data_IF_662177360481
#
_entry.id   IF_662177360481
#
_cell.length_a   1.000
_cell.length_b   1.000
_cell.length_c   1.000
_cell.angle_alpha   90.00
_cell.angle_beta   90.00
_cell.angle_gamma   90.00
#
_symmetry.space_group_name_H-M   'P 1'
#
loop_
_entity.id
_entity.type
_entity.pdbx_description
1 polymer ?
#
# COMPACT_ATOMS: atom_id res chain seq x y z
N UNK A 1 -31.05 -21.85 -58.74
CA UNK A 1 -30.95 -20.65 -58.67
C UNK A 1 -31.29 -20.40 -57.41
N UNK A 2 -31.87 -20.46 -56.45
CA UNK A 2 -32.15 -20.48 -55.31
C UNK A 2 -31.06 -19.62 -54.15
N UNK A 3 -29.83 -20.82 -54.48
CA UNK A 3 -29.39 -21.09 -53.12
C UNK A 3 -27.90 -19.09 -53.42
N UNK A 4 -27.80 -18.55 -54.59
CA UNK A 4 -27.06 -17.61 -54.82
C UNK A 4 -27.77 -16.20 -53.58
N UNK A 5 -28.88 -15.87 -53.92
CA UNK A 5 -29.33 -14.96 -53.32
C UNK A 5 -29.79 -15.43 -51.61
N UNK A 6 -29.53 -16.17 -51.24
CA UNK A 6 -29.65 -16.31 -49.82
C UNK A 6 -28.23 -15.66 -48.98
N UNK A 7 -26.77 -15.87 -49.95
CA UNK A 7 -25.95 -15.89 -49.46
C UNK A 7 -25.65 -14.34 -49.91
N UNK A 8 -25.98 -13.74 -50.93
CA UNK A 8 -26.00 -12.32 -51.08
C UNK A 8 -26.94 -11.00 -49.97
N UNK A 9 -28.18 -12.08 -49.32
CA UNK A 9 -28.68 -11.20 -48.25
C UNK A 9 -27.77 -11.41 -46.87
N UNK A 10 -27.46 -12.46 -46.71
CA UNK A 10 -26.62 -12.77 -45.55
C UNK A 10 -25.56 -11.70 -45.65
N UNK A 11 -24.81 -11.46 -46.50
CA UNK A 11 -23.15 -11.07 -46.96
C UNK A 11 -23.78 -9.62 -46.49
N UNK A 12 -24.99 -8.76 -47.42
CA UNK A 12 -25.11 -7.53 -47.36
C UNK A 12 -25.41 -7.07 -46.04
N UNK A 13 -26.70 -8.32 -45.06
CA UNK A 13 -26.63 -8.07 -43.50
C UNK A 13 -25.81 -7.51 -42.95
N UNK A 14 -24.10 -8.58 -43.14
CA UNK A 14 -23.07 -8.08 -42.62
C UNK A 14 -22.32 -6.88 -42.44
N UNK A 15 -22.59 -6.53 -44.00
CA UNK A 15 -21.71 -5.16 -44.45
C UNK A 15 -22.86 -3.98 -43.45
N UNK A 16 -24.15 -4.25 -43.50
CA UNK A 16 -24.20 -2.58 -42.63
C UNK A 16 -24.39 -2.51 -41.19
N UNK A 17 -24.22 -3.42 -40.52
CA UNK A 17 -23.76 -3.67 -39.11
C UNK A 17 -22.28 -3.63 -38.28
N UNK A 18 -21.48 -2.97 -39.22
CA UNK A 18 -20.05 -2.40 -38.70
C UNK A 18 -20.15 -1.12 -38.06
N UNK A 19 -21.28 -0.33 -38.36
CA UNK A 19 -21.40 1.06 -37.23
C UNK A 19 -22.27 1.07 -35.85
N UNK A 20 -22.48 -0.41 -35.92
CA UNK A 20 -23.60 -1.01 -34.65
C UNK A 20 -22.38 -1.44 -33.86
N UNK A 21 -21.53 -2.05 -34.07
CA UNK A 21 -20.63 -3.07 -32.98
C UNK A 21 -19.34 -1.96 -32.06
N UNK A 22 -18.80 -0.66 -32.47
CA UNK A 22 -18.60 -0.19 -32.06
C UNK A 22 -19.02 0.91 -30.95
N UNK A 23 -20.31 0.87 -31.53
CA UNK A 23 -21.15 1.89 -30.26
C UNK A 23 -22.03 1.14 -29.43
N UNK A 24 -21.80 -0.14 -29.77
CA UNK A 24 -22.93 -1.53 -29.02
C UNK A 24 -21.46 -1.85 -27.88
N UNK A 25 -20.15 -2.11 -28.38
CA UNK A 25 -19.23 -1.99 -27.35
C UNK A 25 -18.53 -0.69 -26.69
N UNK A 26 -19.16 -0.24 -26.80
CA UNK A 26 -18.56 1.48 -26.23
C UNK A 26 -19.65 1.53 -25.18
N UNK A 27 -21.16 0.85 -25.29
CA UNK A 27 -21.74 0.85 -24.34
C UNK A 27 -21.58 0.02 -23.34
N UNK A 28 -21.43 -1.35 -23.45
CA UNK A 28 -20.96 -2.41 -22.80
C UNK A 28 -19.71 -1.84 -21.41
N UNK A 29 -18.96 -1.09 -22.47
CA UNK A 29 -17.85 -0.93 -21.77
C UNK A 29 -18.22 0.23 -20.72
N UNK A 30 -18.88 1.05 -20.76
CA UNK A 30 -19.42 2.67 -20.14
C UNK A 30 -19.96 1.64 -19.21
N UNK A 31 -21.14 0.30 -19.24
CA UNK A 31 -21.39 -0.05 -18.56
C UNK A 31 -20.78 -1.20 -17.17
N UNK A 32 -19.74 -1.14 -17.65
CA UNK A 32 -18.42 -2.10 -16.90
C UNK A 32 -18.41 -3.41 -16.79
N UNK A 33 -19.14 -3.43 -18.15
CA UNK A 33 -18.88 -5.05 -18.60
C UNK A 33 -18.22 -5.79 -19.88
N UNK A 34 -16.89 -5.70 -19.08
CA UNK A 34 -15.66 -6.03 -19.88
C UNK A 34 -15.22 -6.82 -20.65
N UNK A 35 -15.82 -8.15 -20.73
CA UNK A 35 -15.81 -9.31 -21.14
C UNK A 35 -17.03 -9.24 -22.39
N UNK A 36 -17.99 -8.32 -22.36
CA UNK A 36 -18.81 -8.73 -23.46
C UNK A 36 -18.71 -7.55 -23.83
N UNK A 37 -17.94 -6.26 -23.87
CA UNK A 37 -17.33 -5.23 -24.38
C UNK A 37 -16.26 -5.69 -25.40
N UNK A 38 -15.54 -6.47 -24.77
CA UNK A 38 -14.29 -7.13 -25.41
C UNK A 38 -14.73 -7.92 -26.66
N UNK A 39 -15.14 -9.10 -26.58
CA UNK A 39 -16.15 -10.06 -27.34
C UNK A 39 -16.63 -9.04 -28.35
N UNK A 40 -17.71 -7.76 -28.24
CA UNK A 40 -18.28 -7.46 -28.58
C UNK A 40 -17.56 -6.38 -30.08
N UNK A 41 -16.05 -5.83 -29.43
CA UNK A 41 -14.97 -4.85 -30.07
C UNK A 41 -14.53 -5.74 -30.87
N UNK A 42 -14.21 -7.27 -30.76
CA UNK A 42 -13.23 -8.41 -31.51
C UNK A 42 -13.93 -8.58 -32.77
N UNK A 43 -15.50 -8.97 -32.72
CA UNK A 43 -16.57 -9.08 -33.53
C UNK A 43 -16.41 -7.83 -34.51
N UNK A 44 -16.81 -6.98 -33.66
CA UNK A 44 -16.24 -5.33 -34.62
C UNK A 44 -15.36 -5.19 -35.46
N UNK A 45 -14.14 -5.99 -34.76
CA UNK A 45 -12.76 -5.93 -35.73
C UNK A 45 -12.95 -6.40 -37.14
N UNK A 46 -13.10 -7.51 -36.94
CA UNK A 46 -13.47 -8.32 -38.33
C UNK A 46 -14.30 -7.90 -38.65
N UNK A 47 -15.40 -7.84 -38.74
CA UNK A 47 -16.89 -7.44 -39.14
C UNK A 47 -16.56 -5.70 -40.09
N UNK A 48 -15.29 -4.73 -39.22
CA UNK A 48 -14.94 -3.57 -40.19
C UNK A 48 -13.18 -3.06 -39.80
N UNK A 49 -12.53 -3.96 -40.31
CA UNK A 49 -11.20 -3.83 -40.03
C UNK A 49 -10.74 -2.69 -40.33
N UNK A 50 -11.30 -1.26 -40.44
CA UNK A 50 -11.00 -0.02 -41.07
C UNK A 50 -11.47 1.00 -40.16
N UNK A 51 -12.02 0.09 -39.26
CA UNK A 51 -12.10 1.56 -37.95
C UNK A 51 -11.59 1.68 -37.23
N UNK A 52 -11.40 2.55 -36.53
CA UNK A 52 -10.38 3.37 -35.58
C UNK A 52 -10.92 3.17 -34.33
N UNK A 53 -12.09 3.44 -34.38
CA UNK A 53 -12.63 3.41 -32.99
C UNK A 53 -12.71 2.31 -32.01
N UNK A 54 -12.91 0.58 -32.69
CA UNK A 54 -12.76 -0.69 -32.09
C UNK A 54 -11.37 -0.65 -31.37
N UNK A 55 -9.98 -1.00 -32.46
CA UNK A 55 -8.93 -0.82 -31.58
C UNK A 55 -8.39 0.25 -30.50
N UNK A 56 -8.73 1.29 -30.63
CA UNK A 56 -9.14 2.38 -29.28
C UNK A 56 -9.88 1.63 -27.79
N UNK A 57 -10.79 1.40 -28.06
CA UNK A 57 -11.54 0.53 -26.83
C UNK A 57 -11.40 -0.72 -26.28
N UNK A 58 -10.52 -1.44 -27.64
CA UNK A 58 -9.80 -2.67 -26.92
C UNK A 58 -8.75 -2.13 -26.28
N UNK A 59 -8.10 -1.22 -26.55
CA UNK A 59 -6.99 -0.94 -25.32
C UNK A 59 -7.40 -0.77 -24.60
N UNK A 60 -8.42 0.53 -24.61
CA UNK A 60 -9.13 0.77 -23.16
C UNK A 60 -9.16 -0.47 -22.02
N UNK A 61 -10.03 -1.31 -23.14
CA UNK A 61 -11.08 -2.66 -22.04
C UNK A 61 -9.61 -3.58 -21.99
N UNK A 62 -8.41 -3.93 -22.42
CA UNK A 62 -7.17 -4.47 -22.10
C UNK A 62 -6.52 -3.80 -21.11
N UNK A 63 -6.48 -2.39 -21.51
CA UNK A 63 -5.55 -1.62 -20.05
C UNK A 63 -6.51 -2.06 -18.52
N UNK A 64 -7.66 -1.69 -18.47
CA UNK A 64 -8.55 -1.63 -17.44
C UNK A 64 -8.64 -3.30 -16.33
N UNK A 65 -8.13 -3.71 -17.50
CA UNK A 65 -8.55 -5.82 -17.38
C UNK A 65 -6.48 -5.77 -16.66
N UNK A 66 -5.83 -4.74 -16.45
CA UNK A 66 -4.54 -5.40 -16.36
C UNK A 66 -4.04 -6.00 -17.40
N UNK A 67 -3.97 -6.01 -18.62
CA UNK A 67 -3.89 -7.01 -19.69
C UNK A 67 -3.01 -5.96 -20.84
N UNK A 68 -2.12 -5.36 -20.19
CA UNK A 68 -1.08 -4.39 -20.97
C UNK A 68 -0.57 -5.24 -22.24
N UNK A 69 -0.14 -6.15 -22.10
CA UNK A 69 0.70 -7.00 -23.54
C UNK A 69 -0.59 -6.61 -24.81
N UNK A 70 -1.68 -7.30 -24.29
CA UNK A 70 -2.61 -7.48 -25.34
C UNK A 70 -3.43 -5.64 -25.65
N UNK A 71 -3.18 -4.71 -25.01
CA UNK A 71 -3.19 -3.30 -24.85
C UNK A 71 -2.22 -3.01 -26.29
N UNK A 72 -1.28 -3.37 -26.25
CA UNK A 72 -0.10 -2.90 -26.67
C UNK A 72 -0.26 -3.46 -28.43
N UNK A 73 -0.67 -4.85 -28.08
CA UNK A 73 -0.70 -5.13 -30.05
C UNK A 73 -1.85 -4.51 -30.47
N UNK A 74 -2.71 -3.74 -30.08
CA UNK A 74 -4.06 -2.73 -30.07
C UNK A 74 -3.09 -1.57 -30.46
N UNK A 75 -2.72 -0.92 -29.52
CA UNK A 75 -2.21 -0.33 -30.20
C UNK A 75 -0.99 0.43 -30.73
N UNK A 76 0.14 -0.82 -31.25
CA UNK A 76 0.57 -0.89 -32.43
C UNK A 76 -0.33 -0.56 -34.11
N UNK A 77 -1.26 -1.36 -33.61
CA UNK A 77 -2.36 -0.86 -34.91
C UNK A 77 -2.62 0.36 -35.02
N UNK A 78 -3.08 1.45 -34.16
CA UNK A 78 -3.50 2.57 -34.02
C UNK A 78 -2.52 3.81 -35.20
N UNK A 79 -1.21 2.83 -34.96
CA UNK A 79 -0.30 3.87 -35.95
C UNK A 79 -0.51 5.31 -35.29
N UNK A 80 -0.61 6.35 -36.82
CA UNK A 80 -1.10 8.10 -36.00
C UNK A 80 -2.28 8.31 -35.86
N UNK A 81 -2.53 7.45 -35.20
CA UNK A 81 -4.21 7.92 -34.44
C UNK A 81 -3.87 8.56 -33.22
N UNK A 82 -4.48 10.21 -33.70
CA UNK A 82 -4.23 11.34 -32.36
C UNK A 82 -4.28 10.67 -30.81
N UNK A 83 -4.96 9.66 -30.91
CA UNK A 83 -5.13 9.34 -29.50
C UNK A 83 -4.09 8.62 -29.14
N UNK A 84 -3.51 7.74 -30.09
CA UNK A 84 -2.37 6.78 -29.78
C UNK A 84 -1.12 7.14 -28.78
N UNK A 85 -1.24 8.03 -28.59
CA UNK A 85 0.00 8.84 -27.58
C UNK A 85 -0.52 9.03 -25.83
N UNK A 86 -1.80 8.97 -26.04
CA UNK A 86 -2.52 9.40 -25.01
C UNK A 86 -2.71 7.41 -24.52
N UNK A 87 -2.87 7.09 -25.17
CA UNK A 87 -3.30 5.38 -24.98
C UNK A 87 -2.03 5.10 -24.16
N UNK A 88 -0.51 5.09 -25.22
CA UNK A 88 0.27 4.98 -24.90
C UNK A 88 1.04 4.88 -23.77
N UNK A 89 0.62 6.52 -23.11
CA UNK A 89 0.86 6.85 -22.12
C UNK A 89 0.14 6.07 -21.10
N UNK A 90 -1.42 5.80 -20.99
CA UNK A 90 -1.43 4.88 -20.09
C UNK A 90 -1.08 3.59 -19.78
N UNK A 91 -0.92 2.53 -20.73
CA UNK A 91 0.08 1.72 -20.78
C UNK A 91 1.05 1.68 -19.98
N UNK A 92 2.47 2.97 -20.44
CA UNK A 92 3.57 2.95 -19.96
C UNK A 92 3.02 3.24 -18.17
N UNK A 93 2.21 3.80 -18.00
CA UNK A 93 1.57 4.11 -16.34
C UNK A 93 1.00 2.60 -15.86
N UNK A 94 0.78 2.09 -16.79
CA UNK A 94 0.31 0.45 -15.98
C UNK A 94 1.41 -0.47 -15.94
N UNK A 95 2.56 -0.56 -16.90
CA UNK A 95 3.77 -1.15 -16.73
C UNK A 95 5.06 -0.52 -16.26
N UNK A 96 3.91 1.16 -14.84
CA UNK A 96 5.51 1.24 -13.89
C UNK A 96 6.63 2.38 -14.86
N UNK A 97 6.11 2.52 -16.27
CA UNK A 97 7.42 3.24 -16.48
C UNK A 97 7.28 4.85 -17.19
N UNK A 98 7.23 5.36 -15.86
CA UNK A 98 6.56 6.64 -15.53
C UNK A 98 7.61 7.96 -16.19
N UNK A 99 8.78 7.55 -16.25
CA UNK A 99 9.47 8.68 -17.06
C UNK A 99 9.82 8.79 -18.35
N UNK A 100 9.37 7.97 -19.30
CA UNK A 100 8.77 7.50 -20.41
C UNK A 100 7.55 8.08 -20.85
N UNK A 101 6.53 8.34 -19.53
CA UNK A 101 5.24 9.23 -19.99
C UNK A 101 5.27 10.70 -20.37
N UNK A 102 6.32 11.13 -19.52
CA UNK A 102 6.94 12.48 -19.25
C UNK A 102 7.65 12.86 -20.61
N UNK A 103 8.19 11.81 -20.88
CA UNK A 103 9.19 11.88 -21.90
C UNK A 103 8.62 11.87 -23.47
N UNK A 104 6.94 11.47 -23.50
CA UNK A 104 6.36 11.67 -24.66
C UNK A 104 5.43 13.16 -24.93
N UNK A 105 5.50 14.23 -24.09
CA UNK A 105 5.42 15.61 -24.38
C UNK A 105 4.10 15.88 -24.32
N UNK A 106 3.19 15.11 -23.65
CA UNK A 106 1.83 15.55 -23.83
C UNK A 106 1.57 16.31 -23.59
N UNK A 107 0.44 17.09 -24.50
CA UNK A 107 -0.48 18.63 -24.15
C UNK A 107 -1.87 18.69 -23.67
N UNK A 108 -2.69 19.74 -23.30
CA UNK A 108 -3.85 19.59 -23.30
C UNK A 108 -4.25 19.00 -21.77
N UNK A 109 -5.47 19.01 -21.78
CA UNK A 109 -6.27 18.17 -20.19
C UNK A 109 -5.93 17.07 -19.88
N UNK A 110 -5.59 16.12 -20.89
CA UNK A 110 -5.57 14.39 -20.67
C UNK A 110 -3.76 14.79 -20.51
N UNK A 111 -3.01 15.05 -21.06
CA UNK A 111 -2.05 14.99 -21.22
C UNK A 111 -1.30 15.67 -19.64
N UNK A 112 -1.94 16.67 -19.16
CA UNK A 112 -1.26 17.12 -17.96
C UNK A 112 -1.84 16.20 -17.28
N UNK A 113 -3.34 15.26 -16.82
CA UNK A 113 -3.58 14.59 -16.21
C UNK A 113 -2.52 13.53 -16.02
N UNK A 114 -2.24 12.51 -17.24
CA UNK A 114 -1.02 11.51 -17.30
C UNK A 114 0.23 11.64 -16.72
N UNK A 115 0.46 12.95 -16.60
CA UNK A 115 2.04 13.52 -16.69
C UNK A 115 1.62 13.71 -14.89
N UNK A 116 0.83 14.22 -14.69
CA UNK A 116 0.73 14.20 -12.83
C UNK A 116 0.82 13.15 -12.41
N UNK A 117 0.00 11.61 -13.40
CA UNK A 117 -0.10 10.40 -12.27
C UNK A 117 1.36 10.35 -12.48
N UNK A 118 2.21 10.40 -13.45
CA UNK A 118 3.15 9.61 -13.67
C UNK A 118 4.17 10.69 -12.49
N UNK A 119 4.20 11.63 -12.04
CA UNK A 119 5.09 12.45 -11.04
C UNK A 119 4.68 12.16 -10.10
N UNK A 120 3.04 11.54 -9.52
CA UNK A 120 3.11 11.13 -8.35
C UNK A 120 3.83 9.59 -7.98
N UNK A 121 3.55 9.29 -9.20
CA UNK A 121 4.15 7.63 -8.73
C UNK A 121 6.14 7.51 -9.17
N UNK A 122 6.75 9.00 -9.12
CA UNK A 122 8.17 9.17 -9.23
C UNK A 122 8.18 9.54 -8.10
N UNK A 123 7.30 10.14 -6.80
CA UNK A 123 7.45 10.72 -5.68
C UNK A 123 7.35 11.91 -5.69
N UNK A 124 7.04 13.02 -6.66
CA UNK A 124 7.46 14.08 -7.02
C UNK A 124 5.61 15.30 -7.04
N UNK A 125 5.48 14.68 -5.88
CA UNK A 125 3.97 15.12 -5.41
C UNK A 125 3.75 17.02 -5.70
N UNK A 126 4.81 17.69 -5.55
CA UNK A 126 4.57 19.14 -5.58
C UNK A 126 4.43 19.55 -7.20
N UNK A 127 5.37 18.77 -7.45
CA UNK A 127 5.56 18.87 -9.59
C UNK A 127 3.96 18.59 -9.90
N UNK A 128 3.41 17.57 -9.20
CA UNK A 128 2.03 16.89 -9.68
C UNK A 128 1.32 17.73 -9.82
N UNK A 129 1.13 18.13 -8.46
CA UNK A 129 -0.13 19.36 -7.44
C UNK A 129 -0.06 20.40 -8.17
N UNK A 130 1.11 21.17 -9.12
CA UNK A 130 1.17 22.36 -10.06
C UNK A 130 0.42 21.88 -11.24
N UNK A 131 0.67 20.59 -11.87
CA UNK A 131 0.01 20.23 -12.75
C UNK A 131 -1.64 19.97 -12.53
N UNK A 132 -2.07 18.97 -11.90
CA UNK A 132 -3.48 18.60 -11.44
C UNK A 132 -4.26 20.05 -11.04
N UNK A 133 -3.92 20.91 -10.17
CA UNK A 133 -5.25 21.91 -9.57
C UNK A 133 -5.12 22.77 -11.12
N UNK A 134 -4.65 22.41 -12.19
CA UNK A 134 -5.70 23.70 -13.44
C UNK A 134 -6.60 22.50 -14.22
N UNK A 135 -6.84 21.32 -13.64
CA UNK A 135 -7.70 20.31 -14.72
C UNK A 135 -9.09 20.08 -13.82
N UNK A 136 -10.06 20.32 -14.41
CA UNK A 136 -11.29 19.67 -14.47
C UNK A 136 -11.36 18.87 -13.20
N UNK A 137 -12.40 19.08 -12.30
CA UNK A 137 -12.67 18.67 -11.42
C UNK A 137 -13.40 17.12 -11.49
N UNK A 138 -13.23 16.35 -12.56
CA UNK A 138 -13.61 15.19 -12.44
C UNK A 138 -12.97 14.00 -11.68
N UNK A 139 -13.97 13.02 -11.41
CA UNK A 139 -13.65 12.08 -10.39
C UNK A 139 -11.57 11.40 -10.16
N UNK A 140 -11.43 11.36 -11.79
CA UNK A 140 -9.64 10.84 -11.18
C UNK A 140 -8.94 12.05 -11.16
N UNK A 141 -8.99 13.27 -11.39
CA UNK A 141 -8.67 14.56 -11.03
C UNK A 141 -8.90 14.44 -9.31
N UNK A 142 -9.78 14.50 -8.78
CA UNK A 142 -10.40 14.59 -7.22
C UNK A 142 -9.34 13.97 -6.47
N UNK A 143 -9.34 12.38 -7.02
CA UNK A 143 -8.47 11.32 -6.32
C UNK A 143 -7.16 11.45 -6.35
N UNK A 144 -6.73 11.64 -7.41
CA UNK A 144 -5.66 12.26 -7.42
C UNK A 144 -4.75 13.50 -6.78
N UNK A 145 -5.48 14.37 -6.56
CA UNK A 145 -5.74 15.54 -5.61
C UNK A 145 -5.94 15.38 -3.96
N UNK A 146 -6.53 14.69 -4.06
CA UNK A 146 -7.13 13.66 -2.35
C UNK A 146 -5.23 13.41 -2.09
N UNK A 147 -4.93 11.81 -2.91
CA UNK A 147 -3.20 11.75 -2.64
C UNK A 147 -2.39 12.55 -2.26
N UNK A 148 -2.18 13.18 -3.20
CA UNK A 148 -1.06 14.46 -3.45
C UNK A 148 -1.13 15.26 -2.15
N UNK A 149 -2.46 15.84 -1.89
CA UNK A 149 -2.70 16.55 -0.83
C UNK A 149 -2.10 15.42 0.71
N UNK A 150 -2.56 14.62 0.70
CA UNK A 150 -2.03 13.36 1.74
C UNK A 150 -0.64 12.76 1.77
N UNK A 151 0.47 13.14 0.40
CA UNK A 151 1.61 13.00 0.51
C UNK A 151 2.16 13.96 0.98
N UNK A 152 1.77 15.18 0.90
CA UNK A 152 2.63 16.62 0.88
C UNK A 152 2.19 16.99 2.27
N UNK A 153 1.51 15.86 3.12
CA UNK A 153 1.19 16.21 4.84
C UNK A 153 0.53 17.33 5.25
N UNK A 154 -0.42 17.70 4.07
CA UNK A 154 -1.48 18.77 4.10
C UNK A 154 -3.21 18.02 3.89
N UNK A 155 -3.58 16.94 5.32
CA UNK A 155 -4.42 16.48 4.51
C UNK A 155 -6.11 16.67 4.18
N UNK A 156 -6.20 17.80 5.63
CA UNK A 156 -7.54 18.61 5.77
C UNK A 156 -7.65 19.25 4.42
N UNK A 157 -6.39 19.90 3.57
CA UNK A 157 -6.92 20.43 2.26
C UNK A 157 -7.57 19.54 0.77
N UNK A 158 -7.02 18.29 0.82
CA UNK A 158 -7.45 17.52 0.44
C UNK A 158 -8.76 16.50 0.13
N UNK A 159 -9.28 16.93 1.48
CA UNK A 159 -10.75 16.68 2.11
C UNK A 159 -11.58 17.83 1.48
N UNK A 160 -11.22 18.63 0.89
CA UNK A 160 -12.31 19.68 0.32
C UNK A 160 -12.41 19.31 -1.30
N UNK A 161 -11.84 18.50 -1.74
CA UNK A 161 -12.00 17.98 -3.68
C UNK A 161 -12.93 17.12 -3.70
N UNK A 162 -12.80 16.13 -2.36
CA UNK A 162 -13.26 14.53 -2.82
C UNK A 162 -14.95 14.69 -2.67
N UNK A 163 -15.55 14.09 -3.54
CA UNK A 163 -16.67 13.65 -3.03
C UNK A 163 -17.70 12.87 -2.47
N UNK A 164 -18.33 12.28 -3.00
CA UNK A 164 -19.37 11.19 -2.27
C UNK A 164 -19.54 9.74 -2.86
N UNK A 165 -18.76 9.46 -4.03
CA UNK A 165 -18.04 8.00 -4.47
C UNK A 165 -17.79 7.04 -3.37
N UNK A 166 -17.67 5.73 -3.27
CA UNK A 166 -16.98 4.89 -2.55
C UNK A 166 -15.72 5.35 -1.96
N UNK A 167 -14.80 5.53 -3.27
CA UNK A 167 -13.40 5.63 -3.22
C UNK A 167 -13.33 6.71 -2.70
N UNK A 168 -13.73 7.82 -3.24
CA UNK A 168 -13.15 9.06 -2.54
C UNK A 168 -13.56 9.35 -1.23
N UNK A 169 -15.07 8.68 -0.64
CA UNK A 169 -15.47 8.97 0.43
C UNK A 169 -14.22 7.87 1.47
N UNK A 170 -13.73 6.62 1.28
CA UNK A 170 -12.36 5.73 1.73
C UNK A 170 -11.42 6.66 1.85
N UNK A 171 -10.74 7.48 0.55
CA UNK A 171 -9.64 8.32 0.63
C UNK A 171 -9.99 9.76 1.28
N UNK A 172 -11.14 10.25 1.81
CA UNK A 172 -11.41 11.24 2.58
C UNK A 172 -11.59 11.16 4.26
N UNK A 173 -11.82 9.79 4.54
CA UNK A 173 -11.87 9.15 5.78
C UNK A 173 -10.03 8.91 6.31
N UNK A 174 -9.11 8.68 4.94
CA UNK A 174 -7.69 8.16 5.01
C UNK A 174 -7.24 9.62 5.69
N UNK A 175 -7.29 10.95 4.75
CA UNK A 175 -7.00 12.27 4.80
C UNK A 175 -7.75 12.61 6.49
N UNK A 176 -8.91 12.39 6.60
CA UNK A 176 -9.51 12.97 8.40
C UNK A 176 -8.47 12.66 9.02
N UNK A 177 -8.03 10.98 8.88
CA UNK A 177 -7.16 10.30 9.66
C UNK A 177 -6.07 11.17 10.17
N UNK A 178 -5.15 10.88 8.59
CA UNK A 178 -3.95 12.02 8.82
C UNK A 178 -4.07 13.19 9.35
N UNK A 179 -4.85 13.85 9.38
CA UNK A 179 -5.42 14.85 9.88
C UNK A 179 -5.56 15.17 11.20
N UNK A 180 -5.87 14.62 11.76
CA UNK A 180 -6.08 13.76 13.47
C UNK A 180 -7.51 14.02 13.77
N UNK A 181 -8.44 13.91 12.69
CA UNK A 181 -9.95 14.14 12.74
C UNK A 181 -10.50 13.15 13.07
N UNK A 182 -10.16 11.91 14.33
CA UNK A 182 -9.99 10.40 13.94
C UNK A 182 -11.63 10.17 14.23
N UNK A 183 -12.86 10.94 15.09
CA UNK A 183 -14.07 10.84 15.35
C UNK A 183 -14.67 10.76 14.16
N UNK A 184 -14.39 11.79 13.17
CA UNK A 184 -15.13 11.72 11.73
C UNK A 184 -14.80 10.94 10.81
N UNK A 185 -13.24 10.28 11.16
CA UNK A 185 -12.66 9.58 10.20
C UNK A 185 -13.69 8.15 10.65
N UNK A 186 -13.30 7.59 11.74
CA UNK A 186 -14.63 6.58 12.10
C UNK A 186 -16.29 6.42 11.69
N UNK A 187 -16.37 7.67 11.63
CA UNK A 187 -18.01 7.49 11.35
C UNK A 187 -18.15 7.23 9.53
N UNK A 188 -17.62 8.07 9.47
CA UNK A 188 -17.46 8.19 7.67
C UNK A 188 -17.00 6.23 6.60
N UNK A 189 -16.02 6.18 8.07
CA UNK A 189 -15.71 4.79 7.12
C UNK A 189 -16.09 3.65 7.59
N UNK A 190 -17.34 3.76 8.81
CA UNK A 190 -18.37 3.16 9.22
C UNK A 190 -19.22 2.81 8.24
N UNK A 191 -19.54 4.40 7.85
CA UNK A 191 -21.07 4.57 6.25
C UNK A 191 -20.35 3.54 5.30
N UNK A 192 -19.47 3.96 4.99
CA UNK A 192 -19.16 3.52 4.03
C UNK A 192 -18.76 1.71 3.77
N UNK A 193 -18.22 1.69 4.69
CA UNK A 193 -17.97 -0.58 5.05
C UNK A 193 -19.20 -0.78 4.83
N UNK A 194 -20.63 0.02 5.77
CA UNK A 194 -21.44 -1.09 5.40
C UNK A 194 -22.22 -1.18 3.55
N UNK A 195 -21.53 -0.20 3.06
CA UNK A 195 -22.23 -0.25 1.62
C UNK A 195 -21.51 -1.16 0.43
N UNK A 196 -20.34 -1.42 1.24
CA UNK A 196 -19.05 -2.54 0.35
C UNK A 196 -19.16 -4.08 0.69
N UNK A 197 -19.16 -4.40 -0.74
CA UNK A 197 -18.96 -5.80 -0.71
C UNK A 197 -17.16 -6.22 0.50
N UNK A 198 -17.62 -7.39 1.17
CA UNK A 198 -16.24 -7.34 1.62
C UNK A 198 -15.16 -8.14 1.15
N UNK A 199 -15.68 -8.44 0.14
CA UNK A 199 -14.62 -8.88 -1.06
C UNK A 199 -13.93 -8.08 -2.18
N UNK A 200 -14.08 -6.60 -1.79
CA UNK A 200 -13.59 -5.71 -2.76
C UNK A 200 -12.47 -5.41 -1.93
N UNK A 201 -11.69 -4.93 -2.72
CA UNK A 201 -10.31 -4.40 -2.04
C UNK A 201 -10.44 -3.02 -1.59
N UNK A 202 -11.40 -2.51 -1.50
CA UNK A 202 -12.05 -1.00 -0.99
C UNK A 202 -12.58 -1.33 0.06
N UNK A 203 -13.14 -2.29 0.16
CA UNK A 203 -13.44 -2.84 2.22
C UNK A 203 -12.83 -2.82 2.82
N UNK A 204 -11.54 -3.71 2.52
CA UNK A 204 -10.21 -3.87 2.75
C UNK A 204 -9.46 -2.80 3.76
N UNK A 205 -9.66 -1.81 2.74
CA UNK A 205 -8.54 -0.73 2.59
C UNK A 205 -9.63 0.32 4.31
N UNK A 206 -10.79 0.18 3.57
CA UNK A 206 -12.31 1.16 5.07
C UNK A 206 -11.50 0.68 6.06
N UNK A 207 -11.87 -1.37 6.04
CA UNK A 207 -11.25 -1.98 7.31
C UNK A 207 -10.59 -1.29 8.04
N UNK A 208 -9.37 -1.27 7.61
CA UNK A 208 -8.40 -0.68 8.00
C UNK A 208 -7.91 0.35 8.25
N UNK A 209 -8.33 1.21 7.82
CA UNK A 209 -8.38 2.93 8.24
C UNK A 209 -8.77 3.17 9.70
N UNK A 210 -10.37 2.69 9.39
CA UNK A 210 -11.25 2.65 10.19
C UNK A 210 -10.71 1.84 11.74
N UNK A 211 -9.72 0.80 11.87
CA UNK A 211 -9.56 -0.08 13.15
C UNK A 211 -8.41 0.82 13.43
N UNK A 212 -7.48 1.83 12.61
CA UNK A 212 -6.82 3.15 12.76
C UNK A 212 -7.32 3.82 13.69
N UNK A 213 -8.39 4.39 13.32
CA UNK A 213 -8.61 5.30 13.79
C UNK A 213 -9.36 4.95 14.91
N UNK A 214 -9.95 3.94 15.21
CA UNK A 214 -10.46 3.08 16.81
C UNK A 214 -9.13 3.09 17.44
N UNK A 215 -8.18 3.11 17.24
CA UNK A 215 -6.86 2.87 18.05
C UNK A 215 -6.22 3.94 18.34
N UNK A 216 -6.53 5.15 17.54
CA UNK A 216 -6.30 6.61 17.88
C UNK A 216 -7.64 7.02 18.73
N UNK A 217 -8.25 6.48 18.88
CA UNK A 217 -9.16 7.14 20.25
C UNK A 217 -9.34 5.96 20.92
N UNK A 218 -8.46 5.32 21.52
CA UNK A 218 -7.89 4.60 22.65
C UNK A 218 -9.29 3.23 22.65
N UNK A 219 -9.83 3.25 21.36
CA UNK A 219 -11.00 2.04 21.31
C UNK A 219 -10.12 0.67 21.00
N UNK A 220 -9.34 0.32 22.00
CA UNK A 220 -8.47 -0.72 21.10
C UNK A 220 -9.11 -2.21 21.18
N UNK A 221 -10.55 -2.56 21.72
CA UNK A 221 -11.45 -3.71 21.50
C UNK A 221 -12.05 -3.44 20.03
N UNK A 222 -13.24 -2.34 20.12
CA UNK A 222 -13.18 -1.97 18.44
C UNK A 222 -11.72 -2.03 17.26
N UNK A 223 -11.21 -1.65 17.51
CA UNK A 223 -9.43 -2.19 16.47
C UNK A 223 -9.50 -3.24 16.30
N UNK A 224 -8.92 -3.85 17.64
CA UNK A 224 -8.79 -5.25 17.30
C UNK A 224 -9.89 -6.24 17.20
N UNK A 225 -11.33 -6.33 16.95
CA UNK A 225 -12.01 -6.85 16.34
C UNK A 225 -12.12 -6.37 14.85
N UNK A 226 -12.12 -5.48 14.16
CA UNK A 226 -11.78 -4.87 13.11
C UNK A 226 -10.59 -5.90 11.95
N UNK A 227 -9.28 -5.65 13.06
CA UNK A 227 -8.03 -6.48 12.34
C UNK A 227 -8.73 -8.18 12.46
N UNK A 228 -9.22 -8.28 13.51
CA UNK A 228 -10.22 -9.86 13.38
C UNK A 228 -10.51 -10.08 11.87
N UNK A 229 -11.57 -9.19 11.69
CA UNK A 229 -12.57 -9.53 10.30
C UNK A 229 -11.62 -9.00 8.95
N UNK A 230 -10.45 -8.03 9.29
CA UNK A 230 -9.73 -7.85 7.89
C UNK A 230 -8.77 -9.04 7.88
N UNK A 231 -8.42 -9.83 8.92
CA UNK A 231 -7.60 -11.15 8.68
C UNK A 231 -8.52 -12.31 8.16
N UNK A 232 -9.72 -12.20 8.38
CA UNK A 232 -10.73 -12.99 7.89
C UNK A 232 -10.88 -12.89 6.33
N UNK A 233 -11.32 -11.45 6.09
CA UNK A 233 -11.33 -11.22 4.50
C UNK A 233 -10.28 -11.38 3.55
N UNK A 234 -8.81 -11.40 3.82
CA UNK A 234 -7.58 -11.73 3.99
C UNK A 234 -7.13 -13.41 3.87
N UNK A 235 -8.00 -14.08 4.20
CA UNK A 235 -7.51 -15.55 4.40
C UNK A 235 -5.89 -15.70 4.96
N UNK A 236 -6.00 -14.99 5.93
CA UNK A 236 -4.87 -15.00 6.34
C UNK A 236 -4.43 -15.71 7.56
N UNK A 237 -4.88 -16.95 8.27
CA UNK A 237 -4.66 -18.15 9.22
C UNK A 237 -3.13 -18.24 9.50
N UNK A 238 -2.21 -18.31 8.29
CA UNK A 238 -0.60 -18.52 8.12
C UNK A 238 -0.07 -17.32 8.15
N UNK A 239 -0.53 -16.43 7.90
CA UNK A 239 0.42 -15.03 7.22
C UNK A 239 0.64 -14.25 9.02
N UNK A 240 0.20 -14.40 10.14
CA UNK A 240 0.00 -14.12 11.21
C UNK A 240 1.13 -14.82 11.63
N UNK A 241 1.41 -15.57 11.59
CA UNK A 241 2.54 -16.59 12.33
C UNK A 241 3.64 -16.47 11.45
N UNK A 242 3.39 -16.70 9.99
CA UNK A 242 4.88 -16.32 9.24
C UNK A 242 5.31 -14.98 9.33
N UNK A 243 4.55 -13.96 9.67
CA UNK A 243 4.83 -12.72 10.00
C UNK A 243 5.95 -12.49 11.01
N UNK A 244 5.43 -13.17 12.40
CA UNK A 244 5.99 -13.50 13.39
C UNK A 244 7.61 -14.47 13.18
N UNK A 245 7.95 -14.87 12.32
CA UNK A 245 8.68 -15.70 11.64
C UNK A 245 10.06 -14.94 12.45
N UNK A 246 10.58 -13.66 11.68
CA UNK A 246 11.45 -13.19 11.83
C UNK A 246 11.80 -12.51 13.25
N UNK A 247 10.85 -11.99 14.05
CA UNK A 247 10.42 -11.72 15.10
C UNK A 247 10.75 -13.13 16.26
N UNK A 248 10.39 -14.27 16.07
CA UNK A 248 10.65 -15.33 16.27
C UNK A 248 12.26 -15.29 16.43
N UNK A 249 12.92 -15.45 15.20
CA UNK A 249 14.41 -15.45 15.16
C UNK A 249 15.17 -14.62 15.79
N UNK A 250 14.60 -13.39 15.64
CA UNK A 250 15.30 -12.62 16.46
C UNK A 250 15.07 -12.65 18.05
N UNK A 251 14.02 -13.13 18.53
CA UNK A 251 14.22 -13.89 19.97
C UNK A 251 14.50 -14.97 20.19
N UNK A 252 15.00 -15.88 19.21
CA UNK A 252 15.60 -16.94 19.49
C UNK A 252 17.29 -17.04 18.91
N UNK A 253 17.59 -15.92 18.48
CA UNK A 253 19.02 -15.50 18.39
C UNK A 253 18.93 -14.60 19.39
N UNK A 254 18.73 -13.89 19.75
CA UNK A 254 18.60 -12.47 21.14
C UNK A 254 18.86 -14.02 22.79
N UNK A 255 17.81 -15.18 22.69
CA UNK A 255 18.49 -16.16 24.02
C UNK A 255 19.27 -16.83 23.64
N UNK A 256 19.85 -17.16 22.46
CA UNK A 256 20.62 -18.10 22.37
C UNK A 256 22.13 -17.12 22.45
N UNK A 257 22.06 -15.49 22.54
CA UNK A 257 23.26 -14.86 22.83
C UNK A 257 23.20 -14.31 24.41
N UNK A 258 21.81 -14.31 25.18
CA UNK A 258 21.82 -14.43 26.67
C UNK A 258 22.44 -16.03 27.13
N UNK A 259 22.40 -17.18 26.55
CA UNK A 259 22.57 -18.13 27.25
C UNK A 259 24.67 -18.10 26.64
N UNK A 260 24.85 -18.21 26.05
CA UNK A 260 26.25 -17.73 25.13
C UNK A 260 26.93 -17.16 26.21
N UNK A 261 26.15 -15.96 26.75
CA UNK A 261 26.87 -15.10 27.13
C UNK A 261 27.17 -15.61 28.82
N UNK A 262 25.99 -16.28 29.09
CA UNK A 262 25.79 -16.60 30.36
C UNK A 262 27.17 -17.77 30.62
N UNK A 263 26.86 -18.75 29.33
CA UNK A 263 28.16 -19.40 29.36
C UNK A 263 29.72 -19.07 29.09
N UNK A 264 29.76 -17.75 29.10
CA UNK A 264 31.07 -17.09 29.25
C UNK A 264 31.09 -16.25 30.63
N UNK A 265 30.45 -16.25 31.32
CA UNK A 265 30.90 -15.66 32.47
C UNK A 265 30.92 -16.51 33.35
N UNK A 266 30.51 -17.73 33.45
CA UNK A 266 31.20 -19.27 34.51
C UNK A 266 32.43 -18.93 34.97
N UNK A 267 33.47 -18.74 33.62
CA UNK A 267 34.69 -18.62 34.82
C UNK A 267 35.32 -17.09 35.38
N UNK A 268 34.72 -16.22 35.08
CA UNK A 268 34.58 -14.88 35.97
C UNK A 268 33.88 -15.42 37.63
N UNK A 269 33.90 -16.58 37.85
CA UNK A 269 33.15 -16.32 39.12
C UNK A 269 33.87 -16.99 40.32
N UNK A 270 35.05 -16.97 39.60
CA UNK A 270 36.24 -17.18 41.05
C UNK A 270 36.86 -16.47 41.44
N UNK A 271 36.06 -15.00 41.43
CA UNK A 271 36.43 -13.84 41.98
C UNK A 271 35.73 -13.99 43.10
N UNK A 272 36.18 -14.05 44.62
CA UNK A 272 34.58 -13.55 45.72
C UNK A 272 34.25 -12.26 45.46
N UNK A 273 32.62 -12.38 44.65
CA UNK A 273 32.04 -11.59 44.58
C UNK A 273 30.67 -11.49 45.37
N UNK A 274 30.49 -11.09 46.68
CA UNK A 274 28.91 -10.77 47.41
C UNK A 274 27.96 -11.37 46.96
N UNK A 275 27.53 -12.20 47.87
CA UNK A 275 26.13 -12.88 48.09
C UNK A 275 24.88 -12.66 47.32
N UNK A 276 24.71 -11.51 46.23
CA UNK A 276 23.71 -11.26 45.48
C UNK A 276 23.12 -12.06 44.40
N UNK A 277 22.64 -13.02 44.25
CA UNK A 277 22.24 -14.08 43.04
C UNK A 277 21.56 -13.02 42.00
N UNK A 278 22.24 -13.05 40.95
CA UNK A 278 22.04 -12.84 39.24
C UNK A 278 20.72 -12.80 39.31
N UNK A 279 19.49 -12.18 38.43
CA UNK A 279 18.29 -12.75 38.41
C UNK A 279 18.06 -13.97 38.00
N UNK A 280 17.57 -14.60 38.27
CA UNK A 280 17.83 -16.00 37.77
C UNK A 280 16.56 -15.81 36.27
N UNK A 281 17.44 -16.65 35.17
CA UNK A 281 17.10 -16.32 33.94
C UNK A 281 15.50 -16.05 33.70
N UNK A 282 14.81 -16.75 34.22
CA UNK A 282 13.04 -16.49 34.09
C UNK A 282 12.75 -14.52 34.52
N UNK A 283 13.67 -14.09 34.74
CA UNK A 283 13.39 -12.64 35.19
C UNK A 283 14.45 -11.89 33.79
N UNK A 284 15.25 -12.59 33.45
CA UNK A 284 15.52 -11.60 31.81
C UNK A 284 14.91 -11.72 30.65
N UNK A 285 14.22 -13.02 30.30
CA UNK A 285 12.92 -13.80 29.59
C UNK A 285 12.09 -12.56 30.06
N UNK A 286 11.39 -12.55 31.33
CA UNK A 286 10.51 -11.65 31.55
C UNK A 286 10.25 -10.24 31.29
N UNK A 287 12.12 -9.66 31.22
CA UNK A 287 11.77 -8.65 30.59
C UNK A 287 12.36 -8.73 29.12
N UNK A 288 12.70 -9.63 28.46
CA UNK A 288 12.47 -9.59 27.34
C UNK A 288 11.50 -9.74 26.43
N UNK A 289 11.01 -10.49 27.26
CA UNK A 289 9.08 -10.83 26.76
C UNK A 289 8.36 -9.24 26.96
N UNK A 290 8.77 -8.79 28.24
CA UNK A 290 8.35 -7.52 28.14
C UNK A 290 8.80 -6.11 26.98
N UNK A 291 10.03 -6.23 26.57
CA UNK A 291 9.99 -5.32 25.31
C UNK A 291 9.61 -6.11 23.88
N UNK A 292 9.39 -7.52 24.06
CA UNK A 292 8.54 -7.83 23.02
C UNK A 292 6.93 -7.16 23.10
N UNK A 293 6.27 -7.34 24.34
CA UNK A 293 5.12 -6.89 24.48
C UNK A 293 4.62 -5.25 24.00
N UNK A 294 5.99 -5.00 24.28
CA UNK A 294 6.10 -3.19 23.82
C UNK A 294 5.79 -3.10 22.31
N UNK A 295 7.13 -4.02 21.70
CA UNK A 295 7.23 -3.84 20.13
C UNK A 295 6.20 -4.29 19.77
N UNK A 296 4.97 -5.52 20.56
CA UNK A 296 4.09 -5.74 19.79
C UNK A 296 2.76 -4.46 19.84
N UNK A 297 2.93 -3.91 21.34
CA UNK A 297 1.84 -2.80 21.18
C UNK A 297 1.98 -1.82 20.56
N UNK A 298 3.13 -1.34 20.07
CA UNK A 298 3.55 -0.02 19.48
C UNK A 298 3.22 -0.04 17.88
N UNK A 299 3.99 -1.81 17.34
CA UNK A 299 3.22 -2.19 16.16
C UNK A 299 1.87 -2.44 15.64
N UNK A 300 1.29 -2.93 16.56
CA UNK A 300 -0.49 -2.60 16.56
C UNK A 300 -1.50 -1.39 16.69
N UNK A 301 -0.25 0.15 17.27
CA UNK A 301 -1.15 1.30 17.57
C UNK A 301 -0.73 1.45 16.95
N UNK A 302 0.39 1.42 15.52
CA UNK A 302 1.05 2.18 14.20
C UNK A 302 0.41 1.32 13.07
N UNK A 303 -0.05 0.31 13.25
CA UNK A 303 -0.38 -0.22 12.39
C UNK A 303 0.74 -1.14 11.26
N UNK A 304 1.61 -0.65 11.86
CA UNK A 304 3.06 -1.42 11.19
C UNK A 304 3.59 -2.66 11.30
N UNK A 305 3.25 -3.12 12.29
CA UNK A 305 3.67 -4.68 12.43
C UNK A 305 2.80 -6.14 11.87
N UNK A 306 1.40 -6.03 11.55
CA UNK A 306 0.71 -6.94 12.00
C UNK A 306 -0.39 -7.46 10.01
N UNK A 307 -0.27 -5.89 9.58
CA UNK A 307 -0.96 -6.36 8.48
C UNK A 307 -0.18 -5.53 7.55
N UNK A 308 0.62 -5.93 6.63
CA UNK A 308 1.23 -5.14 5.66
C UNK A 308 0.53 -3.99 4.79
N UNK A 309 -0.90 -4.15 4.62
CA UNK A 309 -1.26 -2.95 3.82
C UNK A 309 -1.76 -2.00 5.16
N UNK A 310 -1.52 -1.96 6.45
CA UNK A 310 -1.44 -1.09 6.97
C UNK A 310 -0.63 0.18 6.76
N UNK A 311 0.56 -0.50 6.17
CA UNK A 311 1.86 0.64 5.64
C UNK A 311 0.87 1.75 4.72
N UNK A 312 0.36 0.76 3.63
CA UNK A 312 0.03 1.53 2.08
C UNK A 312 -1.24 2.80 2.67
N UNK A 313 -1.28 2.18 3.92
CA UNK A 313 -2.15 4.25 4.84
C UNK A 313 -1.55 5.05 5.04
N UNK A 314 -0.19 5.00 5.27
CA UNK A 314 0.64 5.82 5.77
C UNK A 314 1.15 6.77 4.09
N UNK A 315 2.14 7.11 4.04
CA UNK A 315 2.54 8.37 3.33
C UNK A 315 4.06 7.78 2.75
N UNK A 316 4.42 7.46 1.71
CA UNK A 316 6.15 7.35 1.82
C UNK A 316 7.00 7.88 2.96
N UNK A 317 6.29 9.42 3.14
CA UNK A 317 7.00 10.21 3.97
C UNK A 317 6.78 9.93 5.76
N UNK A 318 5.83 9.58 5.79
CA UNK A 318 5.00 9.11 7.10
C UNK A 318 5.56 7.89 7.32
N UNK A 319 5.95 6.26 6.61
CA UNK A 319 6.39 5.79 6.84
C UNK A 319 7.98 5.48 7.47
N UNK A 320 8.69 6.56 6.54
CA UNK A 320 10.47 7.40 6.54
C UNK A 320 10.21 7.56 7.74
N UNK A 321 9.17 8.48 8.34
CA UNK A 321 9.77 8.63 10.15
C UNK A 321 8.97 7.91 11.17
N UNK A 322 7.78 7.24 11.09
CA UNK A 322 7.28 6.67 12.11
C UNK A 322 8.39 4.98 12.02
N UNK A 323 8.32 4.33 11.07
CA UNK A 323 9.09 3.23 10.95
C UNK A 323 11.08 3.55 12.48
N UNK A 324 11.52 4.41 11.84
CA UNK A 324 12.56 5.00 12.66
C UNK A 324 12.51 5.53 14.13
N UNK A 325 11.06 5.85 13.98
CA UNK A 325 10.89 6.36 15.42
C UNK A 325 10.41 5.39 16.91
N UNK A 326 10.03 3.96 16.04
CA UNK A 326 9.62 2.94 16.17
C UNK A 326 10.60 2.62 16.82
N UNK A 327 12.09 1.73 15.84
CA UNK A 327 13.12 1.37 16.29
C UNK A 327 13.61 2.45 17.54
N UNK A 328 13.89 3.30 17.26
CA UNK A 328 14.45 4.10 18.17
C UNK A 328 13.53 4.31 19.47
N UNK A 329 12.42 4.17 19.69
CA UNK A 329 11.78 3.84 21.06
C UNK A 329 11.99 2.43 21.49
N UNK A 330 12.09 1.57 20.76
CA UNK A 330 12.44 0.25 21.08
C UNK A 330 13.55 0.41 22.08
N UNK A 331 14.56 0.65 20.94
CA UNK A 331 16.33 0.90 20.99
C UNK A 331 16.62 1.05 22.79
N UNK A 332 15.39 2.58 22.79
CA UNK A 332 15.55 3.24 23.80
C UNK A 332 14.90 2.79 25.19
N UNK A 333 14.12 2.18 25.21
CA UNK A 333 13.10 1.40 26.35
C UNK A 333 14.14 -0.40 26.54
N UNK A 334 15.22 -0.76 25.78
CA UNK A 334 16.17 -2.07 26.03
C UNK A 334 17.16 -1.28 26.79
N UNK A 335 17.32 -0.35 26.16
CA UNK A 335 18.81 0.29 26.45
C UNK A 335 18.79 1.22 28.03
N UNK A 336 17.22 1.88 28.37
CA UNK A 336 16.99 2.22 29.72
C UNK A 336 16.69 1.07 30.62
N UNK A 337 16.27 -0.03 30.11
CA UNK A 337 15.96 -0.93 31.05
C UNK A 337 17.07 -1.52 31.84
N UNK A 338 17.98 -2.23 30.95
CA UNK A 338 19.42 -2.65 31.40
C UNK A 338 19.72 -1.82 31.99
N UNK A 339 19.64 -0.54 31.45
CA UNK A 339 21.06 0.85 32.55
C UNK A 339 20.46 0.80 33.36
N UNK A 340 19.10 0.97 33.77
CA UNK A 340 18.55 0.98 35.07
C UNK A 340 18.78 0.09 36.03
N UNK A 341 18.37 -1.89 35.53
CA UNK A 341 18.56 -2.27 36.19
C UNK A 341 20.19 -2.69 36.35
N UNK A 342 21.02 -2.25 35.89
CA UNK A 342 22.29 -2.83 36.28
C UNK A 342 22.80 -1.69 36.79
N UNK A 343 22.53 -0.03 36.91
CA UNK A 343 22.58 1.09 37.82
C UNK A 343 22.09 0.37 39.19
N UNK A 344 21.27 -0.07 39.75
CA UNK A 344 20.70 -1.05 40.60
C UNK A 344 21.32 -1.62 40.95
N UNK A 345 22.38 -2.89 40.93
CA UNK A 345 22.68 -3.75 41.38
C UNK A 345 24.32 -3.56 41.16
N UNK A 346 24.97 -2.92 40.58
CA UNK A 346 26.55 -2.71 40.27
C UNK A 346 26.68 -1.10 40.10
N UNK A 347 26.15 -0.17 41.29
CA UNK A 347 26.94 0.95 41.50
C UNK A 347 28.75 1.58 40.88
N UNK A 348 28.89 0.57 40.93
CA UNK A 348 30.80 0.68 40.47
C UNK A 348 31.04 -0.16 39.23
N UNK A 349 30.17 -1.19 38.99
CA UNK A 349 30.51 -2.03 37.28
C UNK A 349 30.04 -1.50 35.95
N UNK A 350 29.95 -0.28 35.82
CA UNK A 350 30.02 0.48 34.70
C UNK A 350 31.13 -0.14 34.00
N UNK A 351 31.46 -1.29 33.27
CA UNK A 351 32.14 -1.56 32.62
C UNK A 351 33.22 -0.66 31.70
N UNK A 352 34.14 -0.96 31.11
CA UNK A 352 34.97 0.04 30.52
C UNK A 352 34.38 0.97 29.32
N UNK A 353 34.36 1.87 28.74
CA UNK A 353 33.51 2.32 27.87
C UNK A 353 33.50 1.88 26.65
N UNK A 354 34.99 0.95 26.28
CA UNK A 354 34.58 0.19 25.28
C UNK A 354 33.48 -0.87 25.18
N UNK A 355 33.16 -1.27 26.24
CA UNK A 355 32.10 -2.24 26.42
C UNK A 355 30.76 -1.94 25.76
N UNK A 356 30.68 -0.26 25.93
CA UNK A 356 29.93 0.20 25.83
C UNK A 356 29.49 0.00 24.56
N UNK A 357 30.64 0.72 23.74
CA UNK A 357 30.48 0.92 22.16
C UNK A 357 30.24 0.03 21.64
N UNK A 358 30.72 -1.40 21.97
CA UNK A 358 30.67 -2.32 21.29
C UNK A 358 29.36 -2.66 21.68
N UNK A 359 28.77 -2.99 22.35
CA UNK A 359 27.00 -3.06 22.52
C UNK A 359 26.37 -1.84 21.98
N UNK A 360 26.99 -0.73 21.52
CA UNK A 360 25.75 0.04 20.40
C UNK A 360 26.26 -0.01 19.64
N UNK A 361 27.37 -0.68 18.64
CA UNK A 361 27.33 -0.69 17.36
C UNK A 361 27.16 -2.24 17.13
N UNK A 362 26.44 -3.31 18.22
CA UNK A 362 26.05 -4.61 17.42
C UNK A 362 24.61 -4.24 17.41
N UNK A 363 23.65 -3.48 17.84
CA UNK A 363 22.23 -2.92 17.99
C UNK A 363 21.81 -2.61 16.60
N UNK A 364 22.43 -1.74 15.94
CA UNK A 364 22.41 -1.30 14.22
C UNK A 364 22.78 -1.86 13.67
N UNK A 365 23.93 -2.98 13.99
CA UNK A 365 24.37 -3.36 13.05
C UNK A 365 23.31 -5.22 12.48
N UNK A 366 22.78 -5.08 13.85
CA UNK A 366 22.07 -6.43 13.53
C UNK A 366 20.47 -5.48 12.59
N UNK A 367 20.27 -4.24 13.03
CA UNK A 367 19.13 -3.49 12.69
C UNK A 367 19.44 -3.59 11.31
N UNK A 368 20.37 -3.00 10.50
CA UNK A 368 20.57 -3.18 9.32
C UNK A 368 20.75 -4.32 8.79
N UNK A 369 21.31 -5.62 8.90
CA UNK A 369 21.11 -6.60 8.50
C UNK A 369 19.83 -7.52 8.14
N UNK A 370 18.62 -6.61 9.57
CA UNK A 370 17.14 -7.19 9.25
C UNK A 370 16.34 -6.06 8.30
N UNK A 371 17.00 -5.01 8.24
CA UNK A 371 16.35 -4.20 7.13
C UNK A 371 17.01 -4.58 5.86
N UNK A 372 18.05 -4.92 5.55
CA UNK A 372 18.59 -5.54 4.21
C UNK A 372 17.91 -7.16 4.01
N UNK A 373 17.28 -7.27 4.73
CA UNK A 373 16.98 -8.93 4.24
C UNK A 373 14.96 -8.79 4.45
N UNK A 374 14.83 -7.15 4.39
CA UNK A 374 13.33 -7.72 4.65
C UNK A 374 13.10 -6.45 2.99
#
# INVERSE_FOLDING_TARGET
>A
MRGAWTLAVALGLAWGQGGDYAARCARLYAQGALEAAQATCELGLVAAPQDREVPRLLVRIHLDKGEVAQAQAYLDRLGEDPEAPYLRARALLAEGRYREVLALGLEGTEGRLLRALALERLGRPEEALALARGLPLDREVRLLLGRLYLELGRPLEGVAYLGDTPEEVVLKGRLLLAGGRLAEAASLLEEVRSRLSPESPLYREALAALALARFGRLDGQGGFSLLGELAQVENLPGLGLARLWPWLLCAVAFLGLLVYGESRIEPLRTVEVVEDPLPGPGRLYLFALGGLGVALLVSVATGLGLYGNALALFTPYQQGVVLPLFHLAYGLYLFLGLYLWQRRRFPGLLGPKEAWVEGFWVGPLLLGLLWAYG
#
